data_IF_058749478912
#
_entry.id   IF_058749478912
#
_cell.length_a   1.000
_cell.length_b   1.000
_cell.length_c   1.000
_cell.angle_alpha   90.00
_cell.angle_beta   90.00
_cell.angle_gamma   90.00
#
_symmetry.space_group_name_H-M   'P 1'
#
loop_
_entity.id
_entity.type
_entity.pdbx_description
1 polymer ?
#
# COMPACT_ATOMS: atom_id res chain seq x y z
N UNK A 1 59.54 -37.61 -17.42
CA UNK A 1 57.95 -37.66 -16.15
C UNK A 1 56.61 -37.34 -17.13
N UNK A 2 55.86 -38.70 -17.80
CA UNK A 2 54.70 -39.31 -16.79
C UNK A 2 54.06 -38.60 -16.22
N UNK A 3 52.70 -38.30 -16.34
CA UNK A 3 51.50 -39.16 -17.09
C UNK A 3 50.66 -39.78 -16.28
N UNK A 4 49.30 -39.25 -16.48
CA UNK A 4 47.93 -40.09 -16.00
C UNK A 4 47.36 -39.67 -14.88
N UNK A 5 46.42 -39.39 -14.28
CA UNK A 5 45.18 -39.88 -14.82
C UNK A 5 44.57 -41.00 -14.15
N UNK A 6 43.03 -41.18 -13.48
CA UNK A 6 42.37 -42.25 -13.24
C UNK A 6 42.09 -43.75 -13.73
N UNK A 7 41.76 -44.79 -13.28
CA UNK A 7 40.52 -44.70 -12.31
C UNK A 7 40.32 -46.08 -11.21
N UNK A 8 38.92 -45.60 -10.93
CA UNK A 8 38.23 -46.95 -9.52
C UNK A 8 38.89 -48.47 -9.72
N UNK A 9 38.68 -49.25 -8.55
CA UNK A 9 38.07 -50.38 -8.76
C UNK A 9 37.51 -50.50 -6.99
N UNK A 10 36.36 -51.81 -7.51
CA UNK A 10 34.90 -52.15 -6.81
C UNK A 10 34.84 -53.27 -6.51
N UNK A 11 34.18 -53.91 -5.75
CA UNK A 11 33.98 -55.58 -4.88
C UNK A 11 34.48 -55.64 -3.55
N UNK A 12 34.09 -56.62 -2.87
CA UNK A 12 32.50 -57.20 -2.27
C UNK A 12 32.74 -57.82 -0.70
N UNK A 13 31.87 -58.09 -0.02
CA UNK A 13 31.13 -59.26 0.36
C UNK A 13 31.21 -59.50 1.74
N UNK A 14 30.18 -60.06 2.46
CA UNK A 14 29.69 -61.38 2.97
C UNK A 14 30.43 -61.70 4.15
N UNK A 15 29.92 -62.05 5.59
CA UNK A 15 28.52 -63.31 5.95
C UNK A 15 28.20 -63.32 7.33
N UNK A 16 27.16 -63.76 7.29
CA UNK A 16 25.91 -64.58 8.40
C UNK A 16 26.41 -64.36 9.56
N UNK A 17 25.38 -64.76 10.65
CA UNK A 17 25.60 -65.50 11.85
C UNK A 17 24.42 -65.06 12.78
N UNK A 18 23.17 -66.37 13.05
CA UNK A 18 22.11 -66.51 13.60
C UNK A 18 21.94 -66.12 15.42
N UNK A 19 20.71 -65.63 15.28
CA UNK A 19 20.31 -66.08 16.58
C UNK A 19 19.79 -65.76 17.84
N UNK A 20 18.75 -65.12 18.37
CA UNK A 20 18.31 -65.24 19.48
C UNK A 20 17.13 -64.66 20.00
N UNK A 21 15.74 -64.71 19.92
CA UNK A 21 14.99 -63.69 21.16
C UNK A 21 14.73 -64.56 22.28
N UNK A 22 15.22 -63.08 23.31
CA UNK A 22 14.59 -63.29 24.71
C UNK A 22 14.11 -62.17 24.84
N UNK A 23 12.84 -62.19 26.23
CA UNK A 23 11.05 -61.07 26.61
C UNK A 23 11.68 -59.90 26.86
N UNK A 24 10.70 -59.25 27.05
CA UNK A 24 10.58 -58.33 27.26
C UNK A 24 10.95 -58.00 28.63
N UNK A 25 11.02 -56.15 28.49
CA UNK A 25 11.23 -55.15 29.81
C UNK A 25 10.48 -54.24 29.29
N UNK A 26 9.21 -54.27 30.89
CA UNK A 26 8.18 -53.09 31.02
C UNK A 26 9.10 -51.66 31.43
N UNK A 27 9.42 -51.14 30.53
CA UNK A 27 9.57 -49.80 30.93
C UNK A 27 8.44 -48.22 30.92
N UNK A 28 8.26 -48.35 32.01
CA UNK A 28 7.20 -46.98 32.58
C UNK A 28 7.60 -45.87 32.22
N UNK A 29 5.98 -45.54 31.72
CA UNK A 29 6.01 -44.31 30.46
C UNK A 29 6.94 -43.21 31.65
N UNK A 30 7.62 -42.12 31.42
CA UNK A 30 8.15 -40.57 32.02
C UNK A 30 6.94 -39.79 32.66
N UNK A 31 6.81 -39.21 33.95
CA UNK A 31 6.04 -37.85 33.88
C UNK A 31 6.14 -37.05 32.44
N UNK A 32 4.81 -37.04 32.60
CA UNK A 32 4.13 -35.85 31.66
C UNK A 32 5.20 -35.11 31.57
N UNK A 33 6.35 -34.54 30.58
CA UNK A 33 7.09 -33.58 30.38
C UNK A 33 6.47 -31.88 30.73
N UNK A 34 7.16 -31.64 32.01
CA UNK A 34 6.61 -30.74 32.38
C UNK A 34 6.78 -29.45 31.18
N UNK A 35 5.96 -28.34 30.70
CA UNK A 35 5.84 -27.42 29.74
C UNK A 35 6.92 -26.92 28.97
N UNK A 36 7.82 -26.96 27.96
CA UNK A 36 8.40 -26.63 27.30
C UNK A 36 8.28 -25.29 27.16
N UNK A 37 9.29 -24.43 27.07
CA UNK A 37 9.25 -23.05 27.62
C UNK A 37 8.08 -22.14 26.77
N UNK A 38 7.98 -20.86 27.47
CA UNK A 38 7.12 -19.72 26.59
C UNK A 38 7.93 -19.18 25.45
N UNK A 39 7.77 -20.08 24.27
CA UNK A 39 8.65 -19.51 22.97
C UNK A 39 8.01 -18.07 22.80
N UNK A 40 9.16 -17.18 22.44
CA UNK A 40 9.31 -16.39 21.08
C UNK A 40 8.28 -15.11 21.66
N UNK A 41 7.68 -15.20 22.27
CA UNK A 41 6.59 -14.09 22.15
C UNK A 41 6.08 -13.03 23.68
N UNK A 42 5.69 -12.10 23.86
CA UNK A 42 6.14 -11.38 24.86
C UNK A 42 4.89 -11.42 26.15
N UNK A 43 4.44 -12.69 25.84
CA UNK A 43 3.07 -12.80 26.77
C UNK A 43 3.23 -13.59 27.83
N UNK A 44 3.37 -13.31 29.37
CA UNK A 44 3.53 -13.65 30.43
C UNK A 44 2.77 -15.15 30.95
N UNK A 45 1.66 -14.45 30.32
CA UNK A 45 0.72 -15.82 30.96
C UNK A 45 -0.21 -16.55 29.48
N UNK A 46 -0.02 -17.66 29.47
CA UNK A 46 -0.95 -18.63 28.24
C UNK A 46 -2.18 -19.29 28.61
N UNK A 47 -3.10 -19.71 27.97
CA UNK A 47 -4.12 -18.69 26.72
C UNK A 47 -3.45 -16.98 27.05
N UNK A 48 -3.65 -16.17 25.68
CA UNK A 48 -3.31 -14.65 26.26
C UNK A 48 -5.01 -14.37 26.51
N UNK A 49 -5.62 -13.79 27.96
CA UNK A 49 -5.90 -12.87 28.13
C UNK A 49 -6.53 -11.78 27.62
N UNK A 50 -7.32 -10.80 27.27
CA UNK A 50 -7.84 -8.99 27.24
C UNK A 50 -6.70 -8.08 28.17
N UNK A 51 -6.61 -8.86 29.39
CA UNK A 51 -6.11 -7.64 30.23
C UNK A 51 -4.48 -7.97 29.78
N UNK A 52 -3.62 -9.24 29.44
CA UNK A 52 -2.81 -9.46 29.15
C UNK A 52 -2.44 -8.68 27.86
N UNK A 53 -3.10 -8.28 26.69
CA UNK A 53 -2.73 -7.31 25.87
C UNK A 53 -2.98 -6.33 26.06
N UNK A 54 -4.05 -5.22 26.87
CA UNK A 54 -4.10 -4.10 27.46
C UNK A 54 -2.12 -4.08 28.30
N UNK A 55 -2.31 -4.82 29.30
CA UNK A 55 -1.01 -4.49 29.72
C UNK A 55 0.34 -4.91 28.88
N UNK A 56 0.56 -5.90 27.74
CA UNK A 56 1.73 -5.75 26.66
C UNK A 56 2.14 -4.73 25.96
N UNK A 57 0.48 -4.08 25.65
CA UNK A 57 0.73 -3.18 24.19
C UNK A 57 1.10 -1.67 25.87
N UNK A 58 0.79 -1.20 26.84
CA UNK A 58 0.60 -0.40 27.34
C UNK A 58 2.55 0.01 27.58
N UNK A 59 2.55 -1.10 27.80
CA UNK A 59 4.33 -1.50 27.98
C UNK A 59 5.17 -0.87 27.24
N UNK A 60 4.72 -1.19 25.68
CA UNK A 60 5.56 -0.63 24.49
C UNK A 60 4.97 0.69 23.83
N UNK A 61 3.82 0.93 25.13
CA UNK A 61 4.03 2.95 24.96
C UNK A 61 2.82 3.26 23.99
N UNK A 62 1.51 2.03 23.33
CA UNK A 62 0.21 2.23 22.87
C UNK A 62 -0.43 1.68 23.74
N UNK A 63 -1.78 2.94 22.89
CA UNK A 63 -3.20 2.55 23.66
C UNK A 63 -3.98 1.76 23.02
N UNK A 64 -4.67 0.53 23.69
CA UNK A 64 -5.35 -0.54 22.79
C UNK A 64 -6.95 -0.31 23.27
N UNK A 65 -7.45 0.50 22.04
CA UNK A 65 -8.41 1.19 21.57
C UNK A 65 -10.10 -0.29 21.56
N UNK A 66 -9.46 -1.40 20.84
CA UNK A 66 -10.30 -2.38 20.75
C UNK A 66 -9.75 -3.42 20.99
N UNK A 67 -10.46 -4.65 21.61
CA UNK A 67 -10.16 -6.16 21.56
C UNK A 67 -11.44 -6.82 20.83
N UNK A 68 -11.30 -7.14 19.64
CA UNK A 68 -12.34 -8.24 19.37
C UNK A 68 -12.42 -9.64 19.53
N UNK A 69 -12.67 -11.14 20.20
CA UNK A 69 -12.37 -11.90 20.21
C UNK A 69 -12.52 -12.77 18.57
N UNK A 70 -12.21 -13.75 18.50
CA UNK A 70 -12.50 -14.74 17.61
C UNK A 70 -12.24 -16.12 17.74
N UNK A 71 -12.98 -16.48 17.84
CA UNK A 71 -12.25 -18.38 18.05
C UNK A 71 -11.47 -18.74 19.13
N UNK A 72 -11.28 -17.79 19.91
CA UNK A 72 -10.01 -18.06 21.12
C UNK A 72 -8.84 -17.03 20.51
N UNK A 73 -8.52 -16.55 19.41
CA UNK A 73 -8.03 -15.32 19.18
C UNK A 73 -8.39 -13.82 19.54
N UNK A 74 -7.70 -12.90 18.98
CA UNK A 74 -8.08 -11.33 19.03
C UNK A 74 -7.78 -10.73 18.15
N UNK A 75 -8.67 -10.05 17.45
CA UNK A 75 -8.03 -8.89 16.71
C UNK A 75 -7.88 -7.48 17.60
N UNK A 76 -6.67 -6.70 17.68
CA UNK A 76 -6.56 -6.14 18.49
C UNK A 76 -6.32 -4.50 17.71
N UNK A 77 -7.30 -3.61 18.03
CA UNK A 77 -7.18 -1.97 17.47
C UNK A 77 -6.59 -1.49 18.57
N UNK A 78 -5.26 -0.41 18.16
CA UNK A 78 -4.65 0.08 18.90
C UNK A 78 -3.63 0.98 18.42
N UNK A 79 -3.29 2.00 19.29
CA UNK A 79 -2.10 3.24 18.46
C UNK A 79 -1.65 4.26 19.47
N UNK A 80 -0.55 5.24 18.68
CA UNK A 80 -0.14 5.95 19.86
C UNK A 80 -1.00 6.87 20.87
N UNK A 81 -1.06 6.80 22.53
CA UNK A 81 -1.74 7.35 23.32
C UNK A 81 -2.01 8.98 23.39
N UNK A 82 -1.47 9.43 22.32
CA UNK A 82 -1.48 10.86 22.18
C UNK A 82 -2.02 11.38 20.58
N UNK A 83 -2.70 10.28 20.45
CA UNK A 83 -3.16 10.33 18.56
C UNK A 83 -3.62 9.72 17.96
N UNK A 84 -6.01 10.21 18.36
CA UNK A 84 -7.17 9.05 18.56
C UNK A 84 -7.41 9.09 16.95
N UNK A 85 -6.55 9.94 16.11
CA UNK A 85 -6.67 9.55 14.63
C UNK A 85 -6.51 8.45 13.76
N UNK A 86 -5.49 7.70 13.90
CA UNK A 86 -4.81 6.91 13.46
C UNK A 86 -4.65 5.39 14.53
N UNK A 87 -4.84 4.00 14.07
CA UNK A 87 -4.47 2.61 14.42
C UNK A 87 -4.16 2.31 13.78
N UNK A 88 -3.12 1.48 14.33
CA UNK A 88 -2.89 0.02 13.98
C UNK A 88 -3.92 -1.35 14.06
N UNK A 89 -4.07 -2.14 13.47
CA UNK A 89 -4.06 -3.53 13.57
C UNK A 89 -3.35 -4.96 13.64
N UNK A 90 -3.78 -5.32 14.40
CA UNK A 90 -2.79 -7.00 14.92
C UNK A 90 -3.62 -7.68 15.12
N UNK A 91 -3.49 -9.26 14.85
CA UNK A 91 -3.87 -10.41 15.35
C UNK A 91 -2.85 -10.76 16.04
N UNK A 92 -3.90 -11.33 17.45
CA UNK A 92 -3.03 -12.40 18.50
C UNK A 92 -3.74 -13.59 18.70
N UNK A 93 -2.51 -14.46 18.23
CA UNK A 93 -2.97 -15.68 18.60
C UNK A 93 -3.08 -16.40 20.12
N UNK A 94 -4.27 -16.62 20.43
CA UNK A 94 -4.82 -16.66 21.92
C UNK A 94 -3.88 -17.84 22.66
N UNK A 95 -3.62 -19.22 22.37
CA UNK A 95 -2.81 -19.96 22.80
C UNK A 95 -1.48 -19.90 22.92
N UNK A 96 -0.78 -19.01 21.57
CA UNK A 96 0.95 -19.43 21.72
C UNK A 96 1.42 -17.95 22.09
N UNK A 97 0.35 -16.69 21.96
CA UNK A 97 0.86 -15.20 22.07
C UNK A 97 1.22 -14.60 20.64
N UNK A 98 1.57 -15.62 19.73
CA UNK A 98 2.19 -14.91 18.74
C UNK A 98 1.22 -13.68 17.99
N UNK A 99 1.94 -12.71 17.30
CA UNK A 99 1.20 -11.38 17.21
C UNK A 99 1.47 -11.08 15.88
N UNK A 100 0.74 -10.45 14.80
CA UNK A 100 1.23 -10.15 13.64
C UNK A 100 0.54 -8.89 13.69
N UNK A 101 1.41 -8.14 12.72
CA UNK A 101 0.58 -6.74 12.66
C UNK A 101 -0.10 -6.82 11.33
N UNK A 102 -0.80 -6.64 11.33
CA UNK A 102 -2.12 -6.67 9.73
C UNK A 102 -1.93 -5.11 8.99
N UNK A 103 -2.23 -4.02 9.64
CA UNK A 103 -2.19 -3.49 8.42
C UNK A 103 -0.72 -1.86 9.06
N UNK A 104 -0.91 -1.07 8.55
CA UNK A 104 -0.01 0.54 8.80
C UNK A 104 -0.71 1.24 9.62
N UNK A 105 -0.29 2.27 10.50
CA UNK A 105 -0.85 3.37 11.12
C UNK A 105 -2.02 4.17 10.27
N UNK A 106 -2.81 3.40 10.00
CA UNK A 106 -3.96 4.31 8.98
C UNK A 106 -5.23 4.26 10.18
N UNK A 107 -5.96 5.68 9.32
CA UNK A 107 -7.27 6.17 9.78
C UNK A 107 -8.61 5.08 8.59
N UNK A 108 -8.54 3.74 10.02
CA UNK A 108 -9.86 3.14 9.63
C UNK A 108 -11.41 4.05 9.52
N UNK A 109 -11.97 3.65 7.73
CA UNK A 109 -13.45 3.58 8.49
C UNK A 109 -14.50 2.77 9.00
N UNK A 110 -13.35 1.36 8.57
CA UNK A 110 -14.57 0.16 9.26
C UNK A 110 -13.60 -0.98 9.07
N UNK A 111 -13.78 -2.11 9.75
CA UNK A 111 -12.91 -3.42 9.43
C UNK A 111 -13.52 -4.52 10.38
N UNK A 112 -13.43 -5.64 9.21
CA UNK A 112 -14.23 -6.84 10.18
C UNK A 112 -13.32 -7.97 9.68
N UNK A 113 -13.51 -9.09 10.97
CA UNK A 113 -12.87 -10.24 11.03
C UNK A 113 -13.58 -11.15 9.19
N UNK A 114 -12.87 -11.94 8.72
CA UNK A 114 -13.85 -12.67 7.50
C UNK A 114 -12.80 -13.73 8.01
N UNK A 115 -11.96 -14.13 8.64
CA UNK A 115 -11.76 -15.33 8.78
C UNK A 115 -10.11 -15.43 9.89
N UNK A 116 -10.17 -16.67 10.29
CA UNK A 116 -9.05 -17.10 11.34
C UNK A 116 -7.70 -16.45 10.66
N UNK A 117 -7.45 -15.10 11.52
CA UNK A 117 -6.05 -14.28 10.72
C UNK A 117 -5.96 -13.30 10.07
N UNK A 118 -7.49 -13.18 9.38
CA UNK A 118 -8.20 -12.61 8.22
C UNK A 118 -8.99 -11.09 8.74
N UNK A 119 -8.92 -10.01 8.12
CA UNK A 119 -9.50 -9.02 8.03
C UNK A 119 -9.57 -8.43 6.55
N UNK A 120 -11.08 -7.46 6.55
CA UNK A 120 -10.92 -6.95 5.54
C UNK A 120 -11.17 -5.44 5.90
N UNK A 121 -10.84 -4.49 5.42
CA UNK A 121 -10.66 -3.26 6.33
C UNK A 121 -10.60 -2.02 5.28
N UNK A 122 -11.58 -0.71 5.47
CA UNK A 122 -11.04 0.64 4.50
C UNK A 122 -10.64 1.39 5.47
N UNK A 123 -9.79 2.55 4.48
CA UNK A 123 -9.52 3.69 5.11
C UNK A 123 -9.86 4.80 4.69
N UNK A 124 -10.15 6.03 4.87
CA UNK A 124 -9.71 7.21 4.46
C UNK A 124 -8.68 7.64 3.48
N UNK A 125 -7.31 7.29 3.41
CA UNK A 125 -6.24 7.25 2.57
C UNK A 125 -5.51 8.05 3.36
N UNK A 126 -5.59 8.46 5.05
CA UNK A 126 -5.13 9.13 5.81
C UNK A 126 -4.04 7.64 6.70
N UNK A 127 -2.53 8.29 6.71
CA UNK A 127 -1.26 7.56 7.24
C UNK A 127 -0.71 7.83 7.70
N UNK A 128 -0.25 7.93 9.46
CA UNK A 128 0.64 8.48 10.43
C UNK A 128 1.96 8.47 9.57
N UNK A 129 2.04 7.75 8.60
CA UNK A 129 3.74 7.60 8.18
C UNK A 129 3.49 8.79 6.92
N UNK A 130 2.82 9.32 6.64
CA UNK A 130 2.51 10.44 5.37
C UNK A 130 2.04 12.15 5.82
N UNK A 131 2.72 12.88 5.96
CA UNK A 131 1.74 14.19 6.15
C UNK A 131 0.87 14.31 4.99
N UNK A 132 -0.12 13.76 4.07
CA UNK A 132 -0.59 14.09 3.02
C UNK A 132 -1.74 13.00 2.54
N UNK A 133 -2.46 13.09 2.54
CA UNK A 133 -4.03 12.69 2.21
C UNK A 133 -3.80 11.87 0.73
N UNK A 134 -3.94 10.42 0.58
CA UNK A 134 -3.77 9.33 -0.27
C UNK A 134 -4.87 8.61 -0.33
N UNK A 135 -5.01 8.28 -1.16
CA UNK A 135 -6.58 7.31 -1.74
C UNK A 135 -6.84 6.47 -0.95
N UNK A 136 -7.93 6.43 -0.64
CA UNK A 136 -8.53 5.81 0.27
C UNK A 136 -8.52 4.62 -0.38
N UNK A 137 -8.31 3.15 0.74
CA UNK A 137 -8.40 1.59 -0.01
C UNK A 137 -9.59 0.83 0.90
N UNK A 138 -9.49 -0.41 -0.17
CA UNK A 138 -10.32 -1.38 0.72
C UNK A 138 -9.61 -2.54 0.35
N UNK A 139 -9.07 -3.35 1.87
CA UNK A 139 -8.40 -3.94 1.25
C UNK A 139 -8.55 -5.65 2.38
N UNK A 140 -8.29 -6.79 2.08
CA UNK A 140 -8.45 -8.07 2.31
C UNK A 140 -6.72 -8.54 3.09
N UNK A 141 -6.70 -8.48 4.48
CA UNK A 141 -4.97 -9.15 4.64
C UNK A 141 -5.46 -9.94 5.50
N UNK A 142 -4.46 -11.23 5.09
CA UNK A 142 -4.38 -12.26 5.81
C UNK A 142 -2.98 -12.42 6.43
N UNK A 143 -3.10 -13.02 7.56
CA UNK A 143 -1.68 -13.82 8.39
C UNK A 143 -1.04 -14.94 7.01
N UNK A 144 -0.20 -14.95 7.08
CA UNK A 144 0.94 -16.03 6.70
C UNK A 144 1.54 -17.15 7.93
N UNK A 145 0.99 -17.86 7.66
CA UNK A 145 1.29 -18.84 9.01
C UNK A 145 0.22 -19.29 10.24
N UNK A 146 0.69 -20.14 10.73
CA UNK A 146 -0.01 -20.38 11.77
C UNK A 146 -0.15 -19.72 13.46
N UNK A 147 -0.48 -20.33 14.55
CA UNK A 147 -0.14 -19.71 15.77
C UNK A 147 1.36 -19.99 16.38
N UNK A 148 2.19 -21.44 15.32
CA UNK A 148 3.09 -21.74 16.02
C UNK A 148 4.61 -20.81 15.24
N UNK A 149 4.60 -20.18 13.41
CA UNK A 149 5.03 -19.20 12.98
C UNK A 149 4.83 -18.84 11.70
N UNK A 150 5.68 -18.85 10.93
CA UNK A 150 5.51 -18.11 9.51
C UNK A 150 5.68 -19.21 8.71
N UNK A 151 4.70 -19.28 7.68
CA UNK A 151 4.93 -20.18 6.58
C UNK A 151 6.21 -20.09 5.97
N UNK A 152 7.20 -19.27 5.59
CA UNK A 152 8.15 -19.29 5.28
C UNK A 152 8.86 -17.99 6.12
N UNK A 153 10.41 -18.89 6.85
CA UNK A 153 11.04 -17.94 7.32
C UNK A 153 11.84 -17.06 6.47
N UNK A 154 12.14 -15.72 7.25
CA UNK A 154 12.23 -14.43 6.69
C UNK A 154 11.25 -13.56 5.51
N UNK A 155 10.24 -14.48 5.35
CA UNK A 155 8.86 -13.70 4.22
C UNK A 155 8.06 -12.57 5.34
N UNK A 156 7.38 -12.23 4.22
CA UNK A 156 6.49 -11.37 4.78
C UNK A 156 4.93 -12.15 5.85
N UNK A 157 4.48 -11.40 7.40
CA UNK A 157 3.72 -11.88 7.84
C UNK A 157 2.31 -12.07 7.79
N UNK A 158 2.30 -11.16 6.41
CA UNK A 158 0.61 -11.25 5.91
C UNK A 158 0.75 -11.26 4.39
N UNK A 159 0.42 -11.13 4.18
CA UNK A 159 -0.59 -11.27 2.37
C UNK A 159 -1.87 -10.18 2.36
N UNK A 160 -1.49 -9.03 1.65
CA UNK A 160 -2.86 -8.09 1.57
C UNK A 160 -3.51 -8.35 -0.05
N UNK A 161 -4.28 -8.80 -0.35
CA UNK A 161 -5.65 -8.11 -1.92
C UNK A 161 -5.88 -6.81 -1.37
N UNK A 162 -6.08 -6.35 -2.47
CA UNK A 162 -6.34 -4.47 -2.82
C UNK A 162 -8.01 -4.75 -3.47
N UNK A 163 -8.88 -3.66 -3.37
CA UNK A 163 -9.69 -3.61 -4.11
C UNK A 163 -10.23 -2.39 -5.01
N UNK A 164 -11.08 -2.35 -5.73
CA UNK A 164 -11.13 -0.77 -5.80
C UNK A 164 -12.29 0.01 -5.71
N UNK A 165 -11.75 1.05 -5.20
CA UNK A 165 -12.52 1.67 -4.60
C UNK A 165 -13.31 2.77 -5.43
N UNK A 166 -14.70 2.60 -5.06
CA UNK A 166 -15.27 3.30 -5.30
C UNK A 166 -16.09 4.45 -4.78
N UNK A 167 -15.84 5.48 -5.42
CA UNK A 167 -16.57 7.06 -4.52
C UNK A 167 -17.34 7.41 -5.45
N UNK A 168 -18.18 8.36 -4.08
CA UNK A 168 -19.45 9.06 -4.92
C UNK A 168 -19.21 10.41 -5.15
N UNK A 169 -19.29 10.92 -6.45
CA UNK A 169 -19.06 11.96 -7.07
C UNK A 169 -19.56 13.71 -6.04
N UNK A 170 -20.68 13.10 -5.14
CA UNK A 170 -21.35 14.09 -4.43
C UNK A 170 -19.90 13.97 -2.84
N UNK A 171 -19.28 13.35 -3.07
CA UNK A 171 -18.21 13.59 -2.05
C UNK A 171 -17.06 14.06 -2.39
N UNK A 172 -16.86 15.54 -1.68
CA UNK A 172 -15.43 15.55 -2.30
C UNK A 172 -13.99 14.85 -1.98
N UNK A 173 -13.38 14.73 -2.85
CA UNK A 173 -12.19 14.17 -2.50
C UNK A 173 -10.68 14.59 -2.32
N UNK A 174 -9.82 14.47 -1.72
CA UNK A 174 -8.57 15.45 -1.86
C UNK A 174 -7.49 14.74 -2.02
N UNK A 175 -6.44 15.02 -2.22
CA UNK A 175 -5.58 14.21 -2.34
C UNK A 175 -4.21 14.99 -2.35
N UNK A 176 -3.24 14.76 -1.38
CA UNK A 176 -2.13 15.63 -1.09
C UNK A 176 -2.02 16.47 0.47
N UNK A 177 -1.45 17.29 1.13
CA UNK A 177 -1.29 17.77 1.94
C UNK A 177 -2.36 18.76 2.36
N UNK A 178 -2.62 18.49 4.06
CA UNK A 178 -3.89 18.41 4.99
C UNK A 178 -4.06 20.16 5.49
N UNK A 179 -4.97 20.75 6.05
CA UNK A 179 -5.70 21.34 6.10
C UNK A 179 -5.21 22.82 6.07
N UNK A 180 -3.96 22.95 5.87
CA UNK A 180 -3.55 24.53 5.26
C UNK A 180 -3.74 24.89 4.27
N UNK A 181 -4.06 23.64 3.11
CA UNK A 181 -3.81 24.05 1.58
C UNK A 181 -3.20 22.59 1.09
N UNK A 182 -3.38 22.84 0.02
CA UNK A 182 -1.99 21.40 -0.67
C UNK A 182 -1.04 21.63 -0.70
N UNK A 183 -0.36 20.94 0.18
CA UNK A 183 0.97 20.93 0.91
C UNK A 183 1.36 19.28 -0.04
N UNK A 184 1.56 19.84 -1.40
CA UNK A 184 2.93 19.46 -1.97
C UNK A 184 3.05 21.14 -2.35
N UNK A 185 3.91 21.83 -1.37
CA UNK A 185 3.56 23.27 -1.72
C UNK A 185 5.02 23.77 -2.75
N UNK A 186 5.48 22.56 -3.12
CA UNK A 186 6.87 22.77 -3.89
C UNK A 186 6.66 21.92 -4.91
N UNK A 187 6.02 20.46 -5.37
CA UNK A 187 5.87 19.54 -6.40
C UNK A 187 5.10 20.52 -7.57
N UNK A 188 5.43 20.72 -8.46
CA UNK A 188 4.80 21.44 -9.68
C UNK A 188 5.08 20.54 -10.81
N UNK A 189 3.87 20.27 -11.64
CA UNK A 189 3.75 19.71 -12.71
C UNK A 189 3.51 20.40 -13.95
N UNK A 190 3.54 19.43 -14.98
CA UNK A 190 2.95 20.36 -16.51
C UNK A 190 2.32 18.99 -16.89
N UNK A 191 0.73 19.55 -16.90
CA UNK A 191 -0.06 18.59 -17.98
C UNK A 191 0.58 18.48 -19.32
N UNK A 192 0.65 17.02 -19.58
CA UNK A 192 1.60 16.32 -20.87
C UNK A 192 0.40 16.45 -21.87
N UNK A 193 -0.53 15.63 -21.39
CA UNK A 193 -1.64 14.76 -22.01
C UNK A 193 -2.74 14.70 -21.04
N UNK A 194 -4.16 14.82 -21.81
CA UNK A 194 -5.17 14.43 -20.89
C UNK A 194 -6.17 14.15 -21.94
N UNK A 195 -6.95 12.89 -21.94
CA UNK A 195 -7.64 12.38 -22.86
C UNK A 195 -9.12 11.74 -22.41
N UNK A 196 -9.94 11.74 -23.00
CA UNK A 196 -11.28 11.02 -22.55
C UNK A 196 -10.72 9.49 -23.39
N UNK A 197 -10.90 8.64 -22.45
CA UNK A 197 -11.14 7.41 -22.63
C UNK A 197 -12.43 6.77 -22.79
N UNK A 198 -12.89 5.45 -23.12
CA UNK A 198 -14.02 4.72 -22.93
C UNK A 198 -14.97 5.31 -21.72
N UNK A 199 -14.28 4.79 -20.04
CA UNK A 199 -15.08 5.18 -18.98
C UNK A 199 -14.53 5.81 -18.30
N UNK A 200 -13.71 7.00 -18.91
CA UNK A 200 -12.50 7.79 -17.69
C UNK A 200 -11.88 8.94 -18.36
N UNK A 201 -10.76 9.56 -17.57
CA UNK A 201 -10.13 10.53 -17.75
C UNK A 201 -8.86 10.46 -17.82
N UNK A 202 -7.64 10.31 -18.26
CA UNK A 202 -6.47 9.85 -18.29
C UNK A 202 -5.61 11.50 -18.48
N UNK A 203 -4.67 11.44 -17.41
CA UNK A 203 -3.87 12.50 -17.19
C UNK A 203 -2.44 12.02 -17.52
N UNK A 204 -1.40 12.28 -17.93
CA UNK A 204 0.02 12.39 -17.73
C UNK A 204 0.73 13.68 -17.31
N UNK A 205 1.70 13.43 -16.32
CA UNK A 205 2.33 14.79 -16.15
C UNK A 205 4.14 14.67 -16.41
N UNK A 206 4.09 15.95 -16.76
CA UNK A 206 6.15 16.11 -17.13
C UNK A 206 6.21 16.80 -15.98
N UNK A 207 7.75 17.06 -15.78
CA UNK A 207 8.53 18.18 -15.00
C UNK A 207 8.23 19.52 -15.49
N UNK A 208 7.91 20.44 -14.43
CA UNK A 208 7.70 21.97 -15.31
C UNK A 208 9.56 22.38 -15.01
N UNK A 209 9.59 22.77 -16.67
CA UNK A 209 10.66 23.47 -17.01
C UNK A 209 11.19 24.81 -16.75
N UNK A 210 10.42 25.45 -16.02
CA UNK A 210 10.65 27.28 -16.38
C UNK A 210 11.43 27.58 -15.21
N UNK A 211 11.63 26.48 -14.46
CA UNK A 211 12.80 26.72 -13.17
C UNK A 211 13.27 25.27 -12.78
N UNK A 212 14.73 25.42 -12.02
CA UNK A 212 15.13 24.13 -11.78
C UNK A 212 14.80 24.18 -10.22
N UNK A 213 14.12 24.88 -9.94
CA UNK A 213 13.27 24.51 -9.14
C UNK A 213 12.11 23.53 -8.89
N UNK A 214 11.26 24.21 -9.61
CA UNK A 214 9.78 23.62 -10.35
C UNK A 214 10.03 22.08 -11.15
N UNK A 215 11.43 21.96 -11.79
CA UNK A 215 11.77 20.68 -12.31
C UNK A 215 12.50 19.66 -11.31
N UNK A 216 12.89 20.36 -10.35
CA UNK A 216 13.57 19.18 -9.41
C UNK A 216 12.23 18.68 -8.48
N UNK A 217 11.18 19.22 -8.51
CA UNK A 217 10.47 19.28 -7.54
C UNK A 217 9.36 17.78 -7.96
N UNK A 218 9.81 17.16 -9.42
CA UNK A 218 9.00 16.37 -9.53
C UNK A 218 9.30 14.84 -9.18
N UNK A 219 10.99 15.42 -9.31
CA UNK A 219 11.42 13.67 -9.41
C UNK A 219 11.00 12.74 -8.14
N UNK A 220 11.82 13.58 -6.66
CA UNK A 220 11.97 12.42 -5.57
C UNK A 220 10.12 12.10 -5.39
N UNK A 221 9.14 12.55 -5.84
CA UNK A 221 7.91 12.57 -5.60
C UNK A 221 7.09 11.92 -6.58
N UNK A 222 7.65 11.63 -7.87
CA UNK A 222 7.20 11.27 -9.15
C UNK A 222 6.59 9.39 -8.91
N UNK A 223 6.86 8.87 -8.00
CA UNK A 223 6.20 7.88 -7.48
C UNK A 223 4.34 7.61 -6.95
N UNK A 224 4.53 9.20 -6.36
CA UNK A 224 3.28 9.85 -5.65
C UNK A 224 1.99 10.42 -6.37
N UNK A 225 0.90 10.38 -6.14
CA UNK A 225 -0.09 10.75 -6.90
C UNK A 225 0.10 11.99 -6.69
N UNK A 226 -0.36 13.19 -8.27
CA UNK A 226 -0.47 14.42 -8.37
C UNK A 226 -1.45 14.95 -6.61
N UNK A 227 -1.14 16.37 -6.36
CA UNK A 227 -2.04 17.05 -5.85
C UNK A 227 -3.74 17.48 -6.52
N UNK A 228 -4.23 16.53 -6.54
CA UNK A 228 -6.20 16.93 -6.48
C UNK A 228 -6.91 17.41 -5.73
N UNK A 229 -7.98 17.86 -6.29
CA UNK A 229 -9.11 17.41 -5.40
C UNK A 229 -10.35 17.71 -6.38
N UNK A 230 -11.48 17.34 -5.88
CA UNK A 230 -12.81 16.71 -6.83
C UNK A 230 -13.99 17.78 -6.13
N UNK A 231 -14.94 17.88 -7.34
CA UNK A 231 -16.00 19.00 -6.50
C UNK A 231 -17.10 18.83 -7.43
N UNK A 232 -18.23 18.59 -7.09
CA UNK A 232 -19.64 18.02 -7.65
C UNK A 232 -20.95 19.19 -7.39
N UNK A 233 -21.24 19.98 -8.61
CA UNK A 233 -22.56 20.50 -8.63
C UNK A 233 -23.89 19.54 -8.88
N UNK A 234 -24.81 19.38 -8.47
CA UNK A 234 -25.92 18.32 -8.48
C UNK A 234 -26.93 19.22 -9.41
N UNK A 235 -27.08 20.78 -9.10
CA UNK A 235 -28.00 21.25 -10.26
C UNK A 235 -27.46 21.62 -12.00
N UNK A 236 -26.29 21.69 -12.21
CA UNK A 236 -25.41 21.31 -13.27
C UNK A 236 -25.10 19.81 -13.97
N UNK A 237 -25.33 19.14 -12.94
CA UNK A 237 -24.19 17.85 -12.92
C UNK A 237 -22.67 18.02 -13.40
N UNK A 238 -21.96 19.37 -12.79
CA UNK A 238 -21.08 19.51 -13.46
C UNK A 238 -19.65 18.81 -12.09
N UNK A 239 -18.99 18.19 -12.51
CA UNK A 239 -18.28 17.60 -12.09
C UNK A 239 -16.39 18.14 -12.08
N UNK A 240 -15.58 19.15 -11.37
CA UNK A 240 -14.59 19.01 -11.47
C UNK A 240 -13.37 18.40 -10.94
N UNK A 241 -12.15 19.05 -11.49
CA UNK A 241 -10.76 18.55 -10.78
C UNK A 241 -10.25 19.26 -10.62
N UNK A 242 -9.88 19.19 -9.89
CA UNK A 242 -8.78 20.44 -9.51
C UNK A 242 -7.44 20.31 -9.19
N UNK A 243 -6.24 20.10 -10.37
CA UNK A 243 -5.19 19.21 -10.21
C UNK A 243 -4.24 20.79 -9.82
N UNK A 244 -3.78 20.64 -8.40
CA UNK A 244 -2.65 21.56 -7.97
C UNK A 244 -1.61 21.78 -8.56
N UNK A 245 -1.23 23.03 -8.37
CA UNK A 245 0.28 23.56 -8.60
C UNK A 245 0.97 22.42 -10.37
N UNK A 246 0.00 22.76 -11.38
CA UNK A 246 -0.19 22.49 -12.39
C UNK A 246 -0.34 23.13 -13.24
N UNK A 247 0.73 23.52 -14.32
CA UNK A 247 0.54 24.16 -15.39
C UNK A 247 0.31 23.27 -16.43
N UNK A 248 -0.41 24.56 -17.74
CA UNK A 248 -0.55 24.17 -18.93
C UNK A 248 0.56 24.55 -19.89
N UNK A 249 1.30 25.13 -19.48
CA UNK A 249 3.13 25.78 -20.46
C UNK A 249 4.01 25.27 -19.76
N UNK A 250 5.05 24.69 -20.15
CA UNK A 250 5.97 24.23 -19.67
C UNK A 250 7.17 25.01 -19.02
N UNK A 251 7.45 26.27 -20.20
CA UNK A 251 8.38 26.81 -20.16
C UNK A 251 9.34 26.69 -21.06
N UNK A 252 10.73 27.13 -21.14
CA UNK A 252 11.77 26.53 -21.91
C UNK A 252 12.78 26.09 -20.64
N UNK A 253 13.56 25.26 -20.97
CA UNK A 253 14.83 24.76 -20.23
C UNK A 253 15.94 25.72 -20.00
N UNK A 254 16.09 26.30 -18.96
CA UNK A 254 17.22 27.48 -19.07
C UNK A 254 18.77 26.59 -19.49
N UNK A 255 19.68 27.13 -19.29
CA UNK A 255 20.95 26.58 -19.30
C UNK A 255 21.33 25.58 -18.17
N UNK A 256 20.72 26.35 -16.98
CA UNK A 256 21.03 25.01 -16.05
C UNK A 256 19.96 23.55 -16.05
N UNK A 257 19.19 23.87 -16.04
CA UNK A 257 17.88 22.29 -16.92
C UNK A 257 18.72 21.53 -17.70
N UNK A 258 19.17 22.30 -18.38
CA UNK A 258 19.92 21.20 -19.61
C UNK A 258 20.85 20.34 -18.83
N UNK A 259 22.01 20.76 -18.17
CA UNK A 259 22.89 19.56 -17.35
C UNK A 259 22.03 18.23 -16.54
N UNK A 260 20.92 18.72 -16.01
CA UNK A 260 20.05 17.78 -14.77
C UNK A 260 19.19 16.99 -15.88
N UNK A 261 18.65 17.26 -17.36
CA UNK A 261 18.38 16.21 -18.18
C UNK A 261 19.24 14.89 -18.02
N UNK A 262 19.98 15.18 -18.28
CA UNK A 262 20.75 13.95 -18.18
C UNK A 262 20.03 12.79 -19.63
N UNK A 263 19.61 11.71 -19.48
CA UNK A 263 18.81 10.88 -20.26
C UNK A 263 17.04 11.75 -20.86
N UNK A 264 16.81 12.42 -20.14
CA UNK A 264 15.96 13.14 -19.99
C UNK A 264 15.74 13.87 -21.26
N UNK A 265 14.16 13.21 -22.60
CA UNK A 265 14.14 14.02 -23.83
C UNK A 265 14.32 15.03 -24.30
N UNK A 266 15.26 15.56 -24.57
CA UNK A 266 16.12 17.22 -25.12
C UNK A 266 14.65 17.65 -25.50
N UNK A 267 14.18 17.50 -26.42
CA UNK A 267 12.95 18.05 -26.93
C UNK A 267 11.77 18.27 -26.52
N UNK A 268 11.59 18.03 -25.13
CA UNK A 268 10.45 17.69 -24.66
C UNK A 268 9.89 19.61 -24.06
N UNK A 269 10.81 20.44 -24.08
CA UNK A 269 10.67 21.64 -23.78
C UNK A 269 11.13 22.62 -25.20
N UNK A 270 10.54 23.61 -24.89
CA UNK A 270 9.01 24.00 -24.45
C UNK A 270 7.84 23.31 -24.91
N UNK A 271 6.80 23.05 -23.99
CA UNK A 271 5.88 22.17 -23.86
C UNK A 271 4.54 23.26 -23.61
N UNK A 272 3.15 22.97 -24.13
CA UNK A 272 2.09 23.61 -24.20
C UNK A 272 0.94 22.61 -24.66
N UNK A 273 0.36 22.37 -23.45
CA UNK A 273 -1.25 21.90 -23.72
C UNK A 273 -2.19 22.88 -23.18
N UNK A 274 -2.92 22.82 -25.10
CA UNK A 274 -4.09 23.85 -25.25
C UNK A 274 -4.91 23.58 -24.27
N UNK A 275 -5.51 25.00 -23.76
CA UNK A 275 -7.24 24.89 -23.08
C UNK A 275 -8.16 24.82 -24.08
N UNK A 276 -8.64 24.57 -23.42
CA UNK A 276 -10.48 24.33 -24.21
C UNK A 276 -11.11 22.53 -23.93
N UNK A 277 -11.80 22.27 -24.77
CA UNK A 277 -12.57 21.11 -25.10
C UNK A 277 -11.50 20.23 -25.33
N UNK A 278 -11.58 18.98 -24.83
CA UNK A 278 -10.96 17.59 -24.92
C UNK A 278 -11.90 17.37 -25.63
N UNK A 279 -12.78 17.28 -26.62
CA UNK A 279 -13.37 16.58 -27.90
C UNK A 279 -14.06 16.33 -26.99
N UNK A 280 -14.22 14.78 -27.82
CA UNK A 280 -15.74 14.02 -27.72
C UNK A 280 -15.83 13.43 -26.83
N UNK A 281 -17.51 13.68 -26.40
CA UNK A 281 -17.84 12.40 -25.22
C UNK A 281 -17.79 11.17 -25.07
N UNK A 282 -18.15 10.95 -23.92
CA UNK A 282 -18.16 9.32 -23.82
C UNK A 282 -19.44 8.83 -23.20
N UNK A 283 -19.74 7.59 -22.72
CA UNK A 283 -21.21 7.19 -22.15
C UNK A 283 -21.25 7.77 -20.90
N UNK A 284 -20.33 8.60 -20.17
CA UNK A 284 -20.42 8.89 -18.35
C UNK A 284 -20.28 10.39 -18.43
N UNK A 285 -18.91 10.74 -19.17
CA UNK A 285 -18.74 12.71 -19.27
C UNK A 285 -19.42 13.12 -21.18
N UNK A 286 -19.46 14.43 -20.62
CA UNK A 286 -19.88 15.26 -21.84
C UNK A 286 -19.05 16.57 -21.53
N UNK A 287 -18.84 17.67 -23.02
CA UNK A 287 -18.37 18.61 -22.37
C UNK A 287 -17.16 19.19 -21.52
N UNK A 288 -16.22 17.62 -22.04
CA UNK A 288 -15.12 17.94 -21.10
C UNK A 288 -14.01 19.00 -21.50
N UNK A 289 -13.51 20.12 -20.82
CA UNK A 289 -13.16 20.97 -20.72
C UNK A 289 -11.74 21.06 -19.45
N UNK A 290 -10.77 21.83 -19.96
CA UNK A 290 -9.44 21.97 -19.57
C UNK A 290 -8.95 23.13 -19.58
N UNK A 291 -8.28 23.96 -18.37
CA UNK A 291 -8.58 25.16 -18.18
C UNK A 291 -7.00 25.50 -17.55
N UNK A 292 -6.54 26.67 -17.33
CA UNK A 292 -5.37 27.21 -16.52
C UNK A 292 -6.41 28.10 -15.46
N UNK A 293 -6.34 28.26 -13.82
CA UNK A 293 -6.70 29.05 -13.16
C UNK A 293 -5.92 29.05 -12.03
N UNK A 294 -4.82 30.44 -12.22
CA UNK A 294 -4.02 30.71 -11.24
C UNK A 294 -2.58 29.90 -11.40
N UNK A 295 -2.53 29.17 -10.32
CA UNK A 295 -1.13 28.19 -10.73
C UNK A 295 -1.47 26.65 -10.77
N UNK A 296 -3.03 26.41 -11.09
CA UNK A 296 -3.50 25.16 -11.14
C UNK A 296 -4.00 24.80 -12.37
N UNK A 297 -4.30 23.46 -12.33
CA UNK A 297 -5.55 23.37 -13.93
C UNK A 297 -6.57 22.61 -13.57
N UNK A 298 -7.19 23.12 -14.01
CA UNK A 298 -8.91 23.01 -13.67
C UNK A 298 -9.62 22.01 -15.24
N UNK A 299 -10.34 20.99 -14.60
CA UNK A 299 -11.05 20.13 -15.59
C UNK A 299 -12.42 20.27 -15.30
N UNK A 300 -12.72 20.29 -16.17
CA UNK A 300 -14.46 20.32 -15.81
C UNK A 300 -15.31 18.94 -16.98
N UNK A 301 -16.42 18.75 -16.19
CA UNK A 301 -16.87 17.69 -16.92
C UNK A 301 -18.45 17.33 -16.47
N UNK A 302 -19.34 17.47 -17.23
CA UNK A 302 -20.97 17.33 -17.12
C UNK A 302 -20.89 15.74 -16.99
N UNK A 303 -20.94 15.09 -16.06
CA UNK A 303 -21.44 13.96 -15.49
C UNK A 303 -23.13 13.27 -16.36
N UNK A 304 -23.10 12.79 -16.65
CA UNK A 304 -24.41 11.77 -17.24
C UNK A 304 -24.99 11.11 -16.49
N UNK A 305 -25.98 10.76 -16.44
CA UNK A 305 -26.89 9.99 -15.58
C UNK A 305 -26.75 8.58 -15.23
N UNK A 306 -25.25 8.18 -16.49
CA UNK A 306 -24.41 6.68 -16.07
C UNK A 306 -23.19 7.28 -15.09
N UNK A 307 -23.03 7.81 -14.77
CA UNK A 307 -21.82 8.53 -14.03
C UNK A 307 -21.98 8.75 -12.39
N UNK A 308 -22.88 7.85 -11.74
CA UNK A 308 -23.08 7.60 -10.52
C UNK A 308 -22.01 7.66 -9.30
N UNK A 309 -20.39 6.82 -10.09
CA UNK A 309 -19.48 6.63 -8.96
C UNK A 309 -18.02 6.66 -9.97
N UNK A 310 -17.06 6.83 -9.29
CA UNK A 310 -15.77 7.21 -10.07
C UNK A 310 -14.64 6.30 -9.18
N UNK A 311 -13.60 5.89 -10.05
CA UNK A 311 -12.71 5.60 -9.12
C UNK A 311 -11.08 6.53 -9.66
N UNK A 312 -10.38 6.16 -8.66
CA UNK A 312 -8.70 6.87 -9.65
C UNK A 312 -7.70 5.77 -9.48
N UNK A 313 -7.25 5.52 -10.60
CA UNK A 313 -6.17 4.37 -10.58
C UNK A 313 -4.67 5.89 -10.95
N UNK A 314 -3.61 5.14 -10.52
CA UNK A 314 -2.30 6.05 -10.56
C UNK A 314 -1.37 4.83 -11.39
N UNK A 315 -0.27 5.54 -11.83
CA UNK A 315 0.68 4.67 -12.22
C UNK A 315 1.97 5.21 -12.60
N UNK A 316 3.65 5.31 -12.23
CA UNK A 316 4.51 5.91 -13.05
C UNK A 316 4.78 5.40 -13.98
N UNK A 317 4.92 6.07 -15.29
CA UNK A 317 5.54 5.51 -16.70
C UNK A 317 7.17 5.80 -16.56
N UNK A 318 7.43 6.10 -15.63
CA UNK A 318 9.21 6.47 -15.53
C UNK A 318 9.78 4.76 -15.35
N UNK A 319 11.04 5.15 -15.82
CA UNK A 319 12.15 3.64 -15.32
C UNK A 319 12.50 2.87 -14.38
N UNK A 320 12.11 4.02 -13.45
CA UNK A 320 11.85 3.04 -11.84
C UNK A 320 10.65 2.27 -11.52
N UNK A 321 10.30 1.93 -12.12
CA UNK A 321 9.39 0.62 -12.47
C UNK A 321 10.17 -0.27 -12.21
N UNK A 322 10.96 -0.31 -11.15
CA UNK A 322 11.86 -1.94 -10.51
C UNK A 322 10.38 -3.01 -9.39
N UNK A 323 9.74 -3.74 -10.64
CA UNK A 323 9.03 -4.85 -9.64
C UNK A 323 8.79 -4.91 -8.15
N UNK A 324 6.85 -4.19 -8.50
CA UNK A 324 6.13 -4.74 -7.51
C UNK A 324 5.15 -6.08 -8.16
N UNK A 325 6.30 -6.70 -9.30
CA UNK A 325 5.51 -8.04 -10.16
C UNK A 325 6.63 -9.06 -9.41
N UNK A 326 6.21 -8.89 -8.18
CA UNK A 326 7.05 -10.62 -7.36
C UNK A 326 6.02 -11.78 -8.33
N UNK A 327 6.80 -12.40 -8.76
CA UNK A 327 6.54 -13.96 -9.48
C UNK A 327 5.25 -14.65 -8.34
N UNK A 328 4.37 -15.24 -9.80
CA UNK A 328 3.37 -15.79 -9.05
C UNK A 328 3.56 -16.99 -8.37
#
# INVERSE_FOLDING_TARGET
MRRRVLPALLLTLLLCGCAARTPADTQTSPPPEESAPAAEYDFAVLPVRKDSIRTLYSQEGYEVRKITPYEGDYLVEYGDENDPDFSLLAWVFGQTGRRVQLAGMSQFTAYEITGPGEVHYTTTGQDAGTPWNGLPQEATVRVLGDETGKLVPEWTDVETSYETVWLDPAQPLFIGATEEGPVYAQRYEQLYDARIDADGLSFSFIPNGDSMEKFRSFFPAATSIPGFSTAFDPDSRMFTIRLYNTCLESGGTGADVDEWLGDYPEDLYPYAFPAGSLGRDSHFLKDVTVAQDGEDVVVSAVLTDRAWRFTVETSNLGRDNWEMDGEA
#
